data_IF_463438032784
#
_entry.id   IF_463438032784
#
_cell.length_a   1.000
_cell.length_b   1.000
_cell.length_c   1.000
_cell.angle_alpha   90.00
_cell.angle_beta   90.00
_cell.angle_gamma   90.00
#
_symmetry.space_group_name_H-M   'P 1'
#
loop_
_entity.id
_entity.type
_entity.pdbx_description
1 polymer ?
#
# COMPACT_ATOMS: atom_id res chain seq x y z
N UNK A 1 -2.42 2.36 13.94
CA UNK A 1 -2.63 3.23 14.65
C UNK A 1 -4.65 3.24 14.67
N UNK A 2 -5.13 3.50 13.56
CA UNK A 2 -7.03 4.25 13.37
C UNK A 2 -7.25 2.46 12.87
N UNK A 3 -6.90 1.68 12.52
CA UNK A 3 -7.25 0.05 12.09
C UNK A 3 -7.44 -0.72 13.49
N UNK A 4 -6.38 -0.65 14.17
CA UNK A 4 -5.83 -1.34 15.20
C UNK A 4 -7.09 -0.83 16.76
N UNK A 5 -7.44 0.55 16.72
CA UNK A 5 -8.34 1.03 17.81
C UNK A 5 -9.70 0.86 17.18
N UNK A 6 -10.04 0.74 15.93
CA UNK A 6 -11.52 0.71 15.60
C UNK A 6 -11.55 -0.80 15.81
N UNK A 7 -10.80 -1.74 15.45
CA UNK A 7 -10.55 -3.04 15.75
C UNK A 7 -11.48 -3.47 17.22
N UNK A 8 -10.79 -2.52 18.19
CA UNK A 8 -11.12 -2.85 19.72
C UNK A 8 -12.69 -1.86 19.75
N UNK A 9 -12.62 -1.18 19.52
CA UNK A 9 -13.80 -0.49 19.66
C UNK A 9 -15.08 -1.32 19.07
N UNK A 10 -14.91 -1.90 17.94
CA UNK A 10 -16.28 -2.40 16.94
C UNK A 10 -15.80 -3.90 16.85
N UNK A 11 -15.64 -4.97 17.60
CA UNK A 11 -15.36 -6.30 17.53
C UNK A 11 -16.30 -6.98 16.55
N UNK A 12 -17.24 -6.77 16.21
CA UNK A 12 -18.43 -7.44 15.47
C UNK A 12 -17.54 -6.99 13.60
N UNK A 13 -17.03 -5.90 13.58
CA UNK A 13 -16.91 -5.60 12.21
C UNK A 13 -14.86 -6.13 11.68
N UNK A 14 -14.71 -6.34 10.83
CA UNK A 14 -13.19 -6.59 10.35
C UNK A 14 -12.80 -5.21 9.38
N UNK A 15 -11.26 -4.62 10.43
CA UNK A 15 -10.49 -3.57 10.22
C UNK A 15 -9.48 -3.63 9.82
N UNK A 16 -8.81 -3.17 8.60
CA UNK A 16 -7.86 -3.91 7.88
C UNK A 16 -7.05 -2.27 7.45
N UNK A 17 -5.52 -2.17 7.11
CA UNK A 17 -4.89 -0.95 6.68
C UNK A 17 -3.54 -1.79 5.86
N UNK A 18 -4.28 -1.67 4.69
CA UNK A 18 -3.56 -1.97 3.38
C UNK A 18 -2.35 -1.01 2.96
N UNK A 19 -0.98 -1.20 3.39
CA UNK A 19 0.22 0.00 2.07
C UNK A 19 0.18 -0.94 0.71
N UNK A 20 -0.14 -0.11 -0.26
CA UNK A 20 0.10 -0.50 -1.68
C UNK A 20 1.05 -0.77 -2.58
N UNK A 21 2.06 -0.22 -1.65
CA UNK A 21 3.45 -0.34 -2.45
C UNK A 21 3.56 1.23 -3.40
N UNK A 22 4.10 1.39 -4.29
CA UNK A 22 4.09 2.21 -5.24
C UNK A 22 3.65 1.52 -6.27
N UNK A 23 2.53 2.35 -6.71
CA UNK A 23 1.61 1.53 -7.89
C UNK A 23 1.68 3.20 -9.33
N UNK A 24 1.91 2.51 -9.96
CA UNK A 24 1.66 2.97 -11.38
C UNK A 24 0.04 3.49 -11.76
N UNK A 25 -0.13 5.12 -10.84
CA UNK A 25 -1.50 6.00 -10.72
C UNK A 25 -0.59 7.07 -11.60
N UNK A 26 -1.56 8.15 -11.41
CA UNK A 26 -1.43 9.62 -11.93
C UNK A 26 -0.66 10.34 -10.77
N UNK A 27 -0.92 9.58 -9.80
CA UNK A 27 -0.45 10.05 -8.43
C UNK A 27 1.37 9.96 -8.02
N UNK A 28 1.41 9.07 -8.98
CA UNK A 28 2.80 8.75 -9.04
C UNK A 28 3.48 9.80 -10.02
N UNK A 29 2.73 9.63 -11.43
CA UNK A 29 2.77 10.78 -11.98
C UNK A 29 3.58 12.05 -11.98
N UNK A 30 2.08 12.45 -11.32
CA UNK A 30 2.41 13.91 -10.26
C UNK A 30 3.45 13.77 -9.18
N UNK A 31 3.39 13.18 -8.47
CA UNK A 31 4.97 12.85 -7.59
C UNK A 31 6.35 12.91 -8.78
N UNK A 32 6.11 12.74 -9.63
CA UNK A 32 7.60 12.75 -10.38
C UNK A 32 7.68 14.41 -11.57
N UNK A 33 6.12 14.86 -11.94
CA UNK A 33 6.63 15.92 -12.46
C UNK A 33 6.70 17.34 -11.08
N UNK A 34 6.00 17.07 -10.31
CA UNK A 34 5.89 18.33 -9.54
C UNK A 34 6.76 18.09 -8.31
N UNK A 35 7.62 17.05 -7.58
CA UNK A 35 7.98 16.33 -6.96
C UNK A 35 10.26 16.93 -6.99
N UNK A 36 10.02 17.43 -8.07
CA UNK A 36 11.87 18.18 -8.03
C UNK A 36 11.54 19.63 -7.51
N UNK A 37 10.53 20.13 -7.35
CA UNK A 37 10.49 21.41 -6.95
C UNK A 37 9.72 21.14 -5.19
N UNK A 38 9.32 20.74 -4.79
CA UNK A 38 8.40 20.33 -3.55
C UNK A 38 9.20 19.06 -2.25
N UNK A 39 10.05 18.50 -2.78
CA UNK A 39 10.22 17.34 -2.05
C UNK A 39 11.94 17.67 -1.69
N UNK A 40 12.39 17.11 -0.81
CA UNK A 40 13.95 16.66 -0.44
C UNK A 40 14.80 15.90 -1.85
N UNK A 41 16.11 16.81 -2.35
CA UNK A 41 16.44 15.91 -3.20
C UNK A 41 16.47 14.06 -3.29
N UNK A 42 16.93 13.45 -2.04
CA UNK A 42 16.47 12.57 -1.53
C UNK A 42 15.40 11.44 -1.81
N UNK A 43 14.18 12.32 -1.15
CA UNK A 43 12.66 11.51 -1.41
C UNK A 43 12.70 11.73 -2.66
N UNK A 44 12.94 12.69 -3.68
CA UNK A 44 12.38 12.82 -5.12
C UNK A 44 13.46 11.58 -5.77
N UNK A 45 14.48 11.39 -5.53
CA UNK A 45 15.54 10.68 -6.38
C UNK A 45 14.80 9.35 -5.85
N UNK A 46 14.01 9.03 -4.99
CA UNK A 46 13.25 7.51 -4.93
C UNK A 46 12.29 7.24 -6.20
N UNK A 47 11.71 8.71 -6.46
CA UNK A 47 10.52 7.95 -7.50
C UNK A 47 10.99 8.76 -9.19
N UNK A 48 12.44 9.24 -9.19
CA UNK A 48 12.79 10.01 -10.29
C UNK A 48 13.90 8.72 -11.05
N UNK A 49 14.70 8.15 -10.47
CA UNK A 49 15.39 7.24 -10.94
C UNK A 49 15.24 6.08 -11.99
N UNK A 50 15.85 5.75 -12.76
CA UNK A 50 15.81 4.92 -13.85
C UNK A 50 16.40 3.74 -13.29
N UNK A 51 17.49 3.88 -12.87
CA UNK A 51 18.64 2.27 -12.30
C UNK A 51 19.20 3.11 -10.40
N UNK A 52 18.73 2.85 -10.08
CA UNK A 52 19.20 2.72 -8.68
C UNK A 52 18.74 1.55 -8.11
N UNK A 53 19.83 0.20 -7.63
CA UNK A 53 19.15 -0.67 -6.73
C UNK A 53 18.55 -0.35 -5.90
N UNK A 54 18.06 0.37 -5.12
CA UNK A 54 16.80 0.81 -4.40
C UNK A 54 16.28 1.64 -4.77
N UNK A 55 15.73 1.71 -6.35
CA UNK A 55 14.65 2.24 -6.73
C UNK A 55 13.08 1.03 -6.16
N UNK A 56 12.60 2.38 -5.92
CA UNK A 56 11.18 1.61 -5.61
C UNK A 56 10.53 0.97 -7.05
N UNK A 57 9.97 -0.38 -6.63
CA UNK A 57 9.90 -1.23 -8.13
C UNK A 57 8.01 -0.51 -8.31
N UNK A 58 7.57 0.05 -9.05
CA UNK A 58 6.49 0.26 -9.53
C UNK A 58 5.88 -0.41 -10.05
N UNK A 59 4.50 -1.04 -9.28
CA UNK A 59 3.29 -2.44 -9.64
C UNK A 59 2.37 -1.78 -10.20
N UNK A 60 1.82 -2.84 -10.89
CA UNK A 60 0.47 -2.53 -11.99
C UNK A 60 -0.63 -2.20 -10.28
N UNK A 61 -1.38 -1.56 -10.57
CA UNK A 61 -2.81 -1.32 -10.08
C UNK A 61 -3.59 -2.39 -9.35
N UNK A 62 -3.67 -3.15 -10.53
CA UNK A 62 -4.43 -4.40 -10.28
C UNK A 62 -3.64 -5.60 -8.89
N UNK A 63 -2.45 -5.08 -8.65
CA UNK A 63 -2.16 -5.91 -7.93
C UNK A 63 -2.29 -5.67 -6.57
N UNK A 64 -2.01 -4.76 -5.69
CA UNK A 64 -2.43 -4.30 -4.58
C UNK A 64 -3.83 -4.14 -4.06
N UNK A 65 -4.54 -3.97 -6.15
CA UNK A 65 -6.00 -3.76 -5.86
C UNK A 65 -7.36 -5.15 -5.90
N UNK A 66 -6.26 -5.93 -6.18
CA UNK A 66 -6.78 -7.26 -5.84
C UNK A 66 -6.75 -7.68 -4.89
N UNK A 67 -5.63 -7.56 -4.16
CA UNK A 67 -5.87 -7.98 -2.23
C UNK A 67 -6.99 -7.28 -1.46
N UNK A 68 -7.28 -5.63 -2.08
CA UNK A 68 -7.94 -5.18 -1.72
C UNK A 68 -9.62 -5.80 -1.47
N UNK A 69 -9.94 -5.61 -2.93
CA UNK A 69 -11.09 -6.55 -3.37
C UNK A 69 -11.33 -7.82 -2.92
N UNK A 70 -10.19 -8.96 -2.85
CA UNK A 70 -10.53 -9.86 -1.79
C UNK A 70 -10.76 -9.84 -0.55
N UNK A 71 -9.77 -8.97 0.50
CA UNK A 71 -10.24 -8.51 1.47
C UNK A 71 -11.81 -8.02 1.78
N UNK A 72 -12.18 -7.21 0.97
CA UNK A 72 -13.70 -6.49 1.45
C UNK A 72 -14.65 -8.24 0.91
N UNK A 73 -14.65 -8.77 0.55
CA UNK A 73 -15.32 -9.87 0.20
C UNK A 73 -14.91 -11.03 1.43
N UNK A 74 -14.09 -11.29 1.64
CA UNK A 74 -13.26 -12.22 2.54
C UNK A 74 -12.15 -12.15 3.28
N UNK A 75 -12.25 -11.28 4.52
CA UNK A 75 -10.98 -11.18 5.39
C UNK A 75 -10.70 -11.91 6.24
N UNK A 76 -10.19 -12.73 6.52
CA UNK A 76 -9.98 -13.54 7.91
C UNK A 76 -9.76 -12.86 8.82
N UNK A 77 -9.80 -13.47 10.13
CA UNK A 77 -9.83 -12.64 11.65
C UNK A 77 -8.50 -12.67 11.89
N UNK A 78 -7.51 -13.51 11.16
CA UNK A 78 -6.41 -13.19 11.94
C UNK A 78 -5.39 -11.77 11.02
N UNK A 79 -6.18 -10.84 9.91
CA UNK A 79 -5.43 -9.61 9.85
C UNK A 79 -6.84 -8.51 10.56
N UNK A 80 -7.46 -8.86 11.20
CA UNK A 80 -8.63 -7.77 11.91
C UNK A 80 -7.49 -6.59 12.70
N UNK A 81 -7.81 -5.63 12.68
CA UNK A 81 -6.81 -4.66 13.44
C UNK A 81 -5.41 -3.96 13.01
N UNK A 82 -5.01 -5.38 11.93
CA UNK A 82 -3.64 -4.96 11.34
C UNK A 82 -3.01 -4.01 10.27
N UNK A 83 -2.34 -3.31 10.42
CA UNK A 83 -1.21 -2.84 8.70
C UNK A 83 -0.60 -3.42 8.51
N UNK A 84 -0.74 -4.43 7.03
CA UNK A 84 -0.28 -4.86 6.34
C UNK A 84 0.28 -4.16 4.96
N UNK A 85 1.82 -4.67 4.23
CA UNK A 85 1.89 -3.90 3.38
C UNK A 85 0.82 -5.48 1.93
N UNK A 86 0.49 -4.83 1.35
CA UNK A 86 -0.07 -5.86 -0.38
C UNK A 86 0.80 -7.24 -0.22
N UNK A 87 1.79 -7.02 -0.30
CA UNK A 87 2.49 -8.13 -0.51
C UNK A 87 3.43 -9.12 0.72
N UNK A 88 2.55 -8.61 2.37
CA UNK A 88 3.22 -9.26 3.32
C UNK A 88 2.22 -11.03 3.28
N UNK A 89 3.02 -11.90 3.21
CA UNK A 89 3.45 -13.40 3.42
C UNK A 89 1.59 -13.95 4.20
N UNK A 90 1.44 -13.06 5.40
CA UNK A 90 -0.43 -13.36 5.96
C UNK A 90 -1.42 -13.51 4.69
N UNK A 91 -1.05 -12.49 3.61
CA UNK A 91 -2.19 -12.42 2.27
C UNK A 91 -1.60 -12.85 1.24
N UNK A 92 -0.80 -13.93 0.97
CA UNK A 92 -0.71 -14.87 -0.17
C UNK A 92 -1.95 -15.65 -0.56
N UNK A 93 -3.03 -15.55 0.27
CA UNK A 93 -4.17 -16.39 -0.49
C UNK A 93 -5.22 -15.28 -1.27
N UNK A 94 -4.77 -14.29 -1.11
CA UNK A 94 -5.97 -13.12 -1.51
C UNK A 94 -4.64 -12.54 -2.72
N UNK A 95 -3.44 -12.71 -2.73
CA UNK A 95 -2.88 -12.13 -4.13
C UNK A 95 -3.18 -13.12 -5.68
#
# INVERSE_FOLDING_TARGET
MFADVFAMEEPELTTVSIRPGVVDTDMTATVRKEGVENMTPDQYALFSSEKTDKSLTIIHPDEPGHVVASLAVNAPASVHGKNLSWDDEVLKTHR
#
